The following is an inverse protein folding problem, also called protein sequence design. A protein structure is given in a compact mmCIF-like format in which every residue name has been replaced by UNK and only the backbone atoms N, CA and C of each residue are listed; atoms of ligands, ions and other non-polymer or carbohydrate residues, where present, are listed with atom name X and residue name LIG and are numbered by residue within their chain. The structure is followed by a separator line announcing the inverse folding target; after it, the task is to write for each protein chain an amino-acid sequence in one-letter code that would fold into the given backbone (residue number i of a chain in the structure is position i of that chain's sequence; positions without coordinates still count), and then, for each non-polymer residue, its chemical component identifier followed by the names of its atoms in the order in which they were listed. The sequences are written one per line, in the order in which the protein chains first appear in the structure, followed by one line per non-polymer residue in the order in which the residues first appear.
data_IF_794702579982
#
_entry.id   IF_794702579982
#
_cell.length_a   1.000
_cell.length_b   1.000
_cell.length_c   1.000
_cell.angle_alpha   90.00
_cell.angle_beta   90.00
_cell.angle_gamma   90.00
#
_symmetry.space_group_name_H-M   'P 1'
#
loop_
_entity.id
_entity.type
_entity.pdbx_description
1 polymer ?
#
# COMPACT_ATOMS: atom_id res chain seq x y z
N UNK A 1 -0.86 -6.46 24.44
CA UNK A 1 0.41 -5.73 23.34
C UNK A 1 0.60 -4.81 24.32
N UNK A 2 1.73 -4.28 24.33
CA UNK A 2 2.50 -3.18 24.79
C UNK A 2 2.31 -1.99 23.66
N UNK A 3 1.77 -0.83 24.17
CA UNK A 3 2.00 0.20 23.11
C UNK A 3 3.30 0.61 22.60
N UNK A 4 3.65 0.76 21.35
CA UNK A 4 4.78 1.01 20.86
C UNK A 4 5.86 2.50 21.64
N UNK A 5 6.71 2.25 22.14
CA UNK A 5 7.23 4.05 22.20
C UNK A 5 7.63 4.91 21.87
N UNK A 6 7.35 6.32 22.24
CA UNK A 6 7.15 7.34 21.60
C UNK A 6 7.89 7.98 20.74
N UNK A 7 8.48 7.95 19.24
CA UNK A 7 9.12 8.77 18.38
C UNK A 7 9.07 9.76 18.06
N UNK A 8 9.33 10.49 17.48
CA UNK A 8 10.52 11.58 17.21
C UNK A 8 9.13 12.36 16.08
N UNK A 9 8.41 13.36 16.64
CA UNK A 9 7.39 13.90 15.88
C UNK A 9 8.00 13.92 13.88
N UNK A 10 6.84 13.60 13.40
CA UNK A 10 6.98 13.50 12.28
C UNK A 10 7.28 11.80 11.51
N UNK A 11 7.40 10.97 12.36
CA UNK A 11 7.56 9.35 11.87
C UNK A 11 6.46 9.43 11.47
N UNK A 12 6.09 8.37 10.49
CA UNK A 12 4.49 7.81 10.30
C UNK A 12 4.83 6.17 11.34
N UNK A 13 4.25 5.78 11.75
CA UNK A 13 4.44 4.69 12.70
C UNK A 13 3.37 3.30 12.10
N UNK A 14 2.36 3.72 11.66
CA UNK A 14 1.51 2.97 10.55
C UNK A 14 1.26 3.26 9.56
N UNK A 15 1.63 2.34 8.57
CA UNK A 15 1.27 2.32 7.03
C UNK A 15 0.45 1.05 6.46
N UNK A 16 -0.85 1.29 6.41
CA UNK A 16 -1.80 0.67 5.77
C UNK A 16 -2.18 0.55 4.10
N UNK A 17 -1.73 -0.97 3.01
CA UNK A 17 -1.74 -0.79 1.76
C UNK A 17 -2.94 -1.73 1.39
N UNK A 18 -3.72 -0.99 0.31
CA UNK A 18 -4.49 -1.91 -0.18
C UNK A 18 -3.81 -2.72 -1.36
N UNK A 19 -4.45 -3.75 -2.03
CA UNK A 19 -4.03 -4.77 -2.64
C UNK A 19 -3.52 -4.33 -3.90
N UNK A 20 -3.80 -2.92 -4.48
CA UNK A 20 -3.26 -2.97 -6.06
C UNK A 20 -1.83 -2.26 -5.86
N UNK A 21 -1.65 -1.62 -4.77
CA UNK A 21 -0.33 -0.97 -5.06
C UNK A 21 0.64 -2.04 -4.52
N UNK A 22 0.94 -3.05 -3.52
CA UNK A 22 1.12 -4.25 -3.18
C UNK A 22 1.39 -5.36 -4.32
N UNK A 23 -0.04 -5.74 -5.13
CA UNK A 23 0.22 -6.30 -6.21
C UNK A 23 1.22 -5.89 -6.77
N UNK A 24 0.77 -4.24 -7.91
CA UNK A 24 1.92 -3.74 -8.67
C UNK A 24 3.35 -3.61 -8.53
N UNK A 25 3.66 -3.27 -7.25
CA UNK A 25 5.13 -3.22 -6.91
C UNK A 25 5.83 -4.69 -6.69
N UNK A 26 5.04 -5.43 -6.72
CA UNK A 26 5.53 -6.91 -6.30
C UNK A 26 5.68 -7.58 -7.72
N UNK A 27 4.68 -7.14 -8.54
CA UNK A 27 4.67 -7.57 -10.21
C UNK A 27 6.28 -7.07 -10.66
N UNK A 28 6.84 -6.00 -10.33
CA UNK A 28 7.83 -5.19 -11.17
C UNK A 28 9.05 -5.26 -9.97
N UNK A 29 9.04 -6.46 -8.64
CA UNK A 29 10.12 -6.57 -8.19
C UNK A 29 10.68 -5.30 -7.69
N UNK A 30 9.57 -4.58 -7.00
CA UNK A 30 10.32 -3.12 -6.52
C UNK A 30 9.45 -3.43 -4.74
N UNK A 31 9.02 -4.66 -4.36
CA UNK A 31 8.02 -4.68 -2.98
C UNK A 31 8.47 -4.23 -2.25
N UNK A 32 10.11 -4.25 -2.50
CA UNK A 32 10.80 -4.22 -1.13
C UNK A 32 11.13 -2.64 -0.65
N UNK A 33 10.77 -1.49 -1.79
CA UNK A 33 10.84 -0.25 -1.42
C UNK A 33 10.05 -0.14 0.04
N UNK A 34 8.94 -0.70 -0.42
CA UNK A 34 8.39 -0.69 0.85
C UNK A 34 8.75 -0.35 2.45
N UNK A 35 9.54 -1.67 2.03
CA UNK A 35 10.19 -1.72 3.79
C UNK A 35 11.41 -0.71 3.91
N UNK A 36 12.26 -0.52 2.54
CA UNK A 36 13.30 0.81 2.89
C UNK A 36 12.69 1.79 3.26
N UNK A 37 11.43 2.31 2.79
CA UNK A 37 10.87 3.67 2.73
C UNK A 37 10.18 3.54 4.42
N UNK A 38 9.56 2.65 5.01
CA UNK A 38 8.81 2.56 5.68
C UNK A 38 9.02 1.67 6.97
N UNK A 39 9.67 0.94 6.81
CA UNK A 39 10.26 0.02 7.84
C UNK A 39 9.05 -1.75 7.96
N UNK A 40 7.76 -1.29 7.58
CA UNK A 40 7.14 -2.31 7.38
C UNK A 40 5.44 -1.53 6.79
N UNK A 41 4.54 -2.44 6.71
CA UNK A 41 3.42 -2.62 5.88
C UNK A 41 2.46 -3.18 6.56
N UNK A 42 1.35 -3.02 6.77
CA UNK A 42 -0.04 -3.59 7.23
C UNK A 42 -0.94 -3.17 6.29
N UNK A 43 -1.57 -5.18 6.39
CA UNK A 43 -3.04 -4.99 5.45
C UNK A 43 -4.04 -5.69 6.09
N UNK A 44 -4.85 -5.57 5.83
CA UNK A 44 -6.10 -6.16 6.24
C UNK A 44 -6.32 -7.87 5.87
N UNK A 45 -7.20 -8.74 6.49
CA UNK A 45 -6.95 -9.96 5.67
C UNK A 45 -8.16 -10.20 5.22
N UNK A 46 -9.45 -9.26 4.80
CA UNK A 46 -10.07 -9.08 3.45
C UNK A 46 -8.89 -8.74 2.21
N UNK A 47 -7.96 -8.00 2.28
CA UNK A 47 -6.94 -7.52 1.04
C UNK A 47 -5.90 -8.94 1.00
N UNK A 48 -5.39 -9.55 2.11
CA UNK A 48 -4.61 -10.59 2.33
C UNK A 48 -5.37 -11.97 1.97
N UNK A 49 -6.67 -11.88 1.94
CA UNK A 49 -7.80 -12.82 0.85
C UNK A 49 -7.67 -12.65 -0.83
N UNK A 50 -7.83 -11.17 -1.08
CA UNK A 50 -7.74 -10.39 -2.64
C UNK A 50 -6.28 -10.86 -3.13
N UNK A 51 -5.51 -10.70 -2.08
CA UNK A 51 -4.17 -11.21 -2.66
C UNK A 51 -3.87 -12.95 -2.61
N UNK A 52 -4.17 -13.47 -2.03
CA UNK A 52 -4.27 -14.66 -2.44
C UNK A 52 -2.80 -15.14 -1.04
N UNK A 53 -3.19 -14.71 0.24
CA UNK A 53 -2.07 -15.13 1.23
C UNK A 53 -2.53 -15.16 2.30
N UNK A 54 -3.81 -15.07 2.35
CA UNK A 54 -4.85 -15.76 3.39
C UNK A 54 -4.38 -17.26 3.81
N UNK A 55 -3.56 -18.03 3.14
CA UNK A 55 -3.85 -19.11 3.97
C UNK A 55 -2.60 -19.93 3.89
N UNK A 56 -2.17 -20.91 4.58
CA UNK A 56 -0.97 -21.16 4.96
C UNK A 56 -0.16 -21.40 3.54
N UNK A 57 1.74 -21.27 3.92
CA UNK A 57 2.37 -21.34 2.01
C UNK A 57 2.24 -22.60 1.61
N UNK A 58 1.79 -24.00 2.30
CA UNK A 58 1.94 -24.70 1.53
C UNK A 58 0.56 -25.34 1.01
N UNK A 59 -0.59 -24.34 0.25
CA UNK A 59 -1.62 -24.93 -0.06
C UNK A 59 -1.54 -24.15 -1.54
N UNK A 60 -0.43 -23.02 -1.81
CA UNK A 60 -0.96 -22.30 -2.51
C UNK A 60 -0.32 -22.55 -4.01
N UNK A 61 -0.74 -24.05 -4.69
CA UNK A 61 -0.56 -24.16 -6.47
C UNK A 61 -0.46 -23.35 -7.45
N UNK A 62 -1.97 -22.55 -7.15
CA UNK A 62 -2.18 -21.41 -8.14
C UNK A 62 -2.18 -19.76 -7.13
N UNK A 63 -1.26 -19.27 -7.17
CA UNK A 63 -0.91 -18.38 -6.51
C UNK A 63 -0.94 -16.99 -8.01
N UNK A 64 -1.92 -16.30 -7.83
CA UNK A 64 -2.07 -14.56 -8.11
C UNK A 64 -0.58 -13.95 -8.72
N UNK A 65 -0.27 -13.56 -10.10
CA UNK A 65 0.96 -12.84 -9.60
C UNK A 65 1.37 -11.64 -8.55
N UNK A 66 2.70 -11.85 -8.54
CA UNK A 66 3.20 -10.82 -7.54
C UNK A 66 2.92 -11.47 -5.73
N UNK A 67 1.71 -12.45 -5.47
CA UNK A 67 1.30 -13.25 -4.47
C UNK A 67 2.30 -13.73 -3.47
N UNK A 68 3.33 -14.35 -4.00
CA UNK A 68 4.40 -15.28 -3.66
C UNK A 68 5.71 -13.91 -3.24
N UNK A 69 5.52 -13.02 -3.68
CA UNK A 69 6.63 -12.09 -2.95
C UNK A 69 6.25 -11.47 -1.46
N UNK A 70 4.86 -10.74 -1.88
CA UNK A 70 4.26 -10.61 -0.62
C UNK A 70 3.94 -11.82 0.42
N UNK A 71 3.92 -12.83 0.09
CA UNK A 71 3.83 -13.90 1.34
C UNK A 71 5.16 -14.18 1.63
N UNK A 72 6.15 -14.08 0.96
CA UNK A 72 7.84 -13.59 1.47
C UNK A 72 7.80 -12.54 2.65
N UNK A 73 7.32 -11.59 2.10
CA UNK A 73 7.54 -10.20 3.36
C UNK A 73 6.78 -10.40 4.09
N UNK A 74 5.40 -11.30 4.45
CA UNK A 74 4.73 -11.58 5.30
C UNK A 74 6.06 -12.29 6.48
N UNK A 75 6.24 -13.65 6.05
CA UNK A 75 7.13 -14.42 6.33
C UNK A 75 8.70 -13.87 7.06
N UNK A 76 9.01 -12.71 6.44
CA UNK A 76 10.36 -11.89 6.93
C UNK A 76 9.86 -10.69 7.69
N UNK A 77 8.53 -10.69 8.15
CA UNK A 77 8.03 -10.22 9.16
C UNK A 77 7.81 -8.48 9.28
N UNK A 78 7.90 -7.92 7.90
CA UNK A 78 7.94 -6.48 7.44
C UNK A 78 6.50 -6.51 7.21
N UNK A 79 5.69 -7.39 6.23
CA UNK A 79 4.34 -7.52 6.30
C UNK A 79 3.67 -8.39 7.21
N UNK A 80 2.46 -7.18 7.74
CA UNK A 80 1.63 -7.99 8.80
C UNK A 80 0.37 -7.64 8.37
N UNK A 81 -0.47 -8.72 9.14
CA UNK A 81 -2.20 -8.87 8.53
C UNK A 81 -3.02 -8.51 9.80
N UNK A 82 -3.92 -7.98 9.66
CA UNK A 82 -4.95 -7.16 11.35
C UNK A 82 -6.17 -7.95 10.68
N UNK A 83 -6.72 -9.17 11.29
CA UNK A 83 -7.88 -9.57 11.25
C UNK A 83 -9.22 -8.49 11.44
N UNK A 84 -10.21 -8.34 10.55
CA UNK A 84 -11.25 -7.85 10.25
C UNK A 84 -11.89 -7.45 11.39
N UNK A 85 -12.14 -8.94 12.10
CA UNK A 85 -12.70 -8.33 13.68
C UNK A 85 -12.48 -7.67 14.70
N UNK A 86 -11.59 -7.16 14.32
CA UNK A 86 -10.29 -6.34 15.37
C UNK A 86 -10.88 -5.48 14.79
N UNK A 87 -11.16 -4.50 13.93
CA UNK A 87 -11.85 -2.95 13.55
C UNK A 87 -13.03 -2.94 13.50
N UNK A 88 -13.66 -1.66 13.65
CA UNK A 88 -15.15 -1.63 13.40
C UNK A 88 -14.95 -1.08 12.23
N UNK A 89 -16.11 -1.75 11.30
CA UNK A 89 -16.66 -1.54 10.12
C UNK A 89 -16.97 -0.19 9.77
N UNK A 90 -16.32 0.83 8.53
CA UNK A 90 -17.37 1.89 8.45
C UNK A 90 -17.58 2.23 7.34
N UNK A 91 -18.99 2.43 7.23
CA UNK A 91 -19.54 2.08 6.07
C UNK A 91 -19.21 3.65 4.90
N UNK A 92 -18.85 3.21 4.19
CA UNK A 92 -18.21 4.07 2.91
C UNK A 92 -19.08 5.08 2.64
N UNK A 93 -18.95 6.26 2.35
CA UNK A 93 -19.45 7.52 1.94
C UNK A 93 -19.93 7.60 0.35
N UNK A 94 -18.75 6.80 -0.40
CA UNK A 94 -18.99 6.54 -1.84
C UNK A 94 -18.66 5.59 -1.94
N UNK A 95 -20.16 4.75 -2.86
CA UNK A 95 -20.10 3.55 -3.04
C UNK A 95 -19.74 2.89 -3.95
N UNK A 96 -18.81 3.31 -4.34
CA UNK A 96 -17.62 2.92 -5.44
C UNK A 96 -16.48 2.28 -5.13
N UNK A 97 -16.27 2.24 -3.34
CA UNK A 97 -15.45 1.59 -2.49
C UNK A 97 -15.39 0.34 -2.34
N UNK A 98 -14.32 -0.42 -2.62
CA UNK A 98 -14.66 -1.88 -2.34
C UNK A 98 -14.54 -2.18 -1.26
N UNK A 99 -14.25 -3.94 -1.04
CA UNK A 99 -14.08 -4.32 0.79
C UNK A 99 -12.85 -4.32 1.03
N UNK A 100 -11.96 -4.30 0.42
CA UNK A 100 -10.30 -3.85 0.56
C UNK A 100 -10.12 -2.56 0.92
N UNK A 101 -10.30 -1.70 -0.01
CA UNK A 101 -9.96 -0.02 0.31
C UNK A 101 -11.10 0.14 1.78
N UNK A 102 -12.30 -0.84 1.59
CA UNK A 102 -12.99 -0.21 2.89
C UNK A 102 -12.73 -0.53 4.25
N UNK A 103 -11.78 -2.13 4.08
CA UNK A 103 -11.09 -2.43 5.13
C UNK A 103 -10.53 -1.48 5.88
N UNK A 104 -9.46 -0.91 4.58
CA UNK A 104 -8.31 -0.23 4.79
C UNK A 104 -8.25 0.58 5.30
N UNK A 105 -9.48 1.36 4.85
CA UNK A 105 -9.88 3.12 5.28
C UNK A 105 -10.27 2.63 6.56
N UNK A 106 -11.25 1.78 7.59
CA UNK A 106 -11.60 1.61 8.54
C UNK A 106 -10.44 0.98 9.57
N UNK A 107 -9.41 0.35 8.84
CA UNK A 107 -8.58 0.06 10.19
C UNK A 107 -7.60 1.60 10.07
N UNK A 108 -7.29 2.39 9.23
CA UNK A 108 -6.07 3.75 8.96
C UNK A 108 -7.38 4.66 10.14
N UNK A 109 -8.24 4.83 9.94
CA UNK A 109 -9.35 5.56 11.09
C UNK A 109 -8.89 5.11 12.71
N UNK A 110 -9.69 3.68 12.53
CA UNK A 110 -9.24 3.31 14.04
C UNK A 110 -8.33 3.83 14.46
N UNK A 111 -7.13 3.33 14.08
CA UNK A 111 -5.78 3.80 14.68
C UNK A 111 -4.89 5.07 14.77
N UNK A 112 -5.71 6.23 13.83
CA UNK A 112 -5.76 7.41 13.90
C UNK A 112 -6.28 8.05 15.00
N UNK A 113 -7.91 7.51 15.32
CA UNK A 113 -8.45 7.28 16.63
C UNK A 113 -7.88 7.14 17.90
N UNK A 114 -6.97 5.96 17.88
CA UNK A 114 -6.14 5.86 18.71
C UNK A 114 -4.74 6.69 18.93
N UNK A 115 -4.46 7.74 18.30
CA UNK A 115 -3.36 8.55 18.60
C UNK A 115 -2.15 8.37 17.61
N UNK A 116 -2.60 7.09 16.57
CA UNK A 116 -1.48 6.88 15.84
C UNK A 116 -0.94 7.77 14.61
N UNK A 117 -0.07 7.83 14.23
CA UNK A 117 0.22 8.34 12.67
C UNK A 117 0.01 7.31 11.83
N UNK A 118 -0.81 7.72 11.15
CA UNK A 118 -0.79 6.41 9.56
C UNK A 118 -0.89 7.53 8.26
N UNK A 119 -0.49 6.19 7.84
CA UNK A 119 -0.19 6.42 5.62
C UNK A 119 -1.11 5.86 5.18
N UNK A 120 -2.26 5.56 4.27
CA UNK A 120 -2.47 4.58 3.52
C UNK A 120 -2.21 4.81 2.24
N UNK A 121 -1.93 3.09 1.89
CA UNK A 121 -1.03 3.37 0.25
C UNK A 121 -2.48 2.87 -0.12
N UNK A 122 -2.82 3.54 -1.38
CA UNK A 122 -4.04 3.32 -2.05
C UNK A 122 -4.07 3.79 -3.65
N UNK A 123 -4.09 3.38 -4.38
CA UNK A 123 -4.46 3.92 -5.87
C UNK A 123 -5.71 4.36 -6.42
N UNK A 124 -6.47 3.16 -6.21
CA UNK A 124 -7.96 3.88 -6.92
C UNK A 124 -8.35 4.84 -6.46
N UNK A 125 -9.48 5.53 -7.80
CA UNK A 125 -9.73 6.72 -7.52
C UNK A 125 -11.07 7.38 -6.50
N UNK A 126 -11.76 6.16 -6.10
CA UNK A 126 -12.95 5.61 -5.01
C UNK A 126 -12.49 6.12 -3.84
N UNK A 127 -11.15 4.58 -3.45
CA UNK A 127 -10.69 4.67 -2.37
C UNK A 127 -9.54 5.94 -2.05
N UNK A 128 -9.54 6.44 -3.09
CA UNK A 128 -8.16 7.42 -2.55
C UNK A 128 -9.33 9.09 -1.99
N UNK A 129 -10.18 8.94 -2.88
CA UNK A 129 -11.16 10.31 -2.67
C UNK A 129 -12.25 9.97 -1.02
N UNK A 130 -12.68 8.51 -0.62
CA UNK A 130 -13.13 8.42 0.19
C UNK A 130 -12.20 8.43 1.97
N UNK A 131 -10.98 8.11 1.47
CA UNK A 131 -9.28 8.14 2.31
C UNK A 131 -9.77 10.16 2.44
N UNK A 132 -9.14 10.39 2.01
CA UNK A 132 -9.09 11.98 1.22
C UNK A 132 -10.48 12.89 2.02
N UNK A 133 -11.42 12.29 1.95
CA UNK A 133 -12.82 13.02 2.81
C UNK A 133 -12.92 12.43 4.29
N UNK A 134 -11.87 11.43 4.47
CA UNK A 134 -12.16 10.85 5.94
C UNK A 134 -11.11 12.00 6.79
N UNK A 135 -10.12 12.92 5.84
CA UNK A 135 -9.06 13.45 6.26
C UNK A 135 -7.56 12.01 6.52
N UNK A 136 -7.66 11.38 6.07
CA UNK A 136 -6.38 9.97 5.85
C UNK A 136 -5.46 10.62 5.13
N UNK A 137 -4.01 10.72 5.53
CA UNK A 137 -3.23 10.83 4.70
C UNK A 137 -3.03 9.75 3.43
N UNK A 138 -2.60 10.26 2.66
CA UNK A 138 -2.82 9.12 1.37
C UNK A 138 -1.44 8.95 0.94
N UNK A 139 -1.07 7.88 -0.11
CA UNK A 139 0.09 8.14 -1.50
C UNK A 139 -0.56 6.75 -1.73
N UNK A 140 -0.14 7.71 -3.44
CA UNK A 140 -0.35 6.36 -4.43
C UNK A 140 0.95 5.85 -4.90
N UNK A 141 1.13 4.42 -5.47
CA UNK A 141 2.51 3.62 -6.16
C UNK A 141 3.05 4.34 -7.02
N UNK A 142 3.00 5.67 -7.91
CA UNK A 142 3.29 6.56 -8.28
C UNK A 142 4.44 7.61 -8.09
N UNK A 143 3.59 8.02 -6.82
CA UNK A 143 4.09 9.20 -5.27
C UNK A 143 5.23 8.18 -4.89
N UNK A 144 5.12 6.72 -4.73
CA UNK A 144 5.92 5.63 -3.49
C UNK A 144 7.34 5.82 -4.45
N UNK A 145 7.27 5.65 -6.38
CA UNK A 145 8.64 5.95 -6.81
C UNK A 145 9.10 7.74 -6.62
N UNK A 146 8.95 8.32 -6.59
CA UNK A 146 9.16 9.46 -6.83
C UNK A 146 9.92 9.62 -5.80
N UNK A 147 9.60 9.18 -4.49
CA UNK A 147 9.83 9.12 -2.62
C UNK A 147 11.21 8.32 -2.94
N UNK A 148 10.99 7.25 -3.16
CA UNK A 148 12.34 6.00 -3.72
C UNK A 148 12.73 6.66 -4.32
N UNK A 149 13.05 7.61 -5.14
CA UNK A 149 13.93 8.59 -6.63
C UNK A 149 14.67 9.12 -5.26
N UNK A 150 13.77 10.55 -4.55
CA UNK A 150 14.64 11.29 -3.97
C UNK A 150 15.34 10.76 -2.59
N UNK A 151 15.10 9.84 -2.16
CA UNK A 151 15.89 9.02 -1.52
C UNK A 151 17.11 8.11 -1.67
N UNK A 152 16.86 8.18 -3.04
CA UNK A 152 18.24 7.17 -3.97
C UNK A 152 18.17 5.97 -3.59
N UNK A 153 17.16 5.09 -3.28
CA UNK A 153 16.62 4.00 -3.25
C UNK A 153 16.59 2.96 -4.85
N UNK A 154 16.20 3.93 -5.48
CA UNK A 154 15.77 3.65 -7.34
C UNK A 154 17.17 4.75 -8.01
N UNK A 155 17.35 4.29 -9.31
CA UNK A 155 18.10 5.07 -9.95
C UNK A 155 17.24 5.82 -10.83
N UNK A 156 16.12 5.73 -11.42
CA UNK A 156 15.31 6.15 -12.16
C UNK A 156 13.71 5.79 -12.19
N UNK A 157 12.96 6.69 -12.03
CA UNK A 157 11.26 6.42 -11.79
C UNK A 157 10.27 5.92 -13.68
N UNK A 158 11.07 6.35 -14.75
CA UNK A 158 10.70 5.97 -15.75
C UNK A 158 10.70 4.25 -16.26
N UNK A 159 11.75 3.39 -16.11
CA UNK A 159 11.45 2.32 -16.54
C UNK A 159 10.41 1.77 -15.37
N UNK A 160 10.18 1.91 -14.21
CA UNK A 160 9.97 1.20 -13.36
C UNK A 160 8.24 1.68 -13.49
N UNK A 161 8.34 2.65 -14.00
CA UNK A 161 6.72 3.54 -14.42
C UNK A 161 6.44 2.77 -16.12
N UNK A 162 7.26 2.22 -16.75
CA UNK A 162 6.84 1.67 -17.90
C UNK A 162 6.53 -0.03 -17.67
N UNK A 163 7.31 -0.42 -16.60
CA UNK A 163 6.92 -1.50 -16.18
C UNK A 163 5.69 -1.91 -15.71
N UNK A 164 5.58 -1.13 -15.01
CA UNK A 164 3.86 -1.11 -14.25
C UNK A 164 2.97 -1.35 -15.18
N UNK A 165 3.03 -0.31 -16.31
CA UNK A 165 2.29 -0.68 -17.70
C UNK A 165 2.28 -1.88 -18.14
N UNK A 166 3.57 -2.25 -18.65
CA UNK A 166 3.58 -3.60 -18.65
C UNK A 166 2.83 -4.73 -18.35
N UNK A 167 2.87 -5.15 -17.02
CA UNK A 167 2.07 -5.39 -16.04
C UNK A 167 1.02 -5.27 -15.92
N UNK A 168 -0.11 -4.36 -16.48
CA UNK A 168 -1.48 -4.10 -16.33
C UNK A 168 -1.63 -2.92 -15.67
N UNK A 169 -0.78 -2.43 -14.95
CA UNK A 169 -1.30 -1.30 -13.95
C UNK A 169 -1.41 -0.04 -14.60
N UNK A 170 -3.03 0.13 -14.21
CA UNK A 170 -3.33 1.59 -14.93
C UNK A 170 -2.52 3.21 -14.44
N UNK A 171 -1.79 3.46 -15.55
CA UNK A 171 -1.47 5.14 -15.25
C UNK A 171 -1.70 5.65 -16.38
N UNK A 172 -2.05 6.82 -15.95
CA UNK A 172 -2.73 7.65 -16.96
C UNK A 172 -1.28 8.72 -17.59
N UNK A 173 -1.18 9.02 -19.01
CA UNK A 173 -0.01 9.86 -19.38
C UNK A 173 -0.14 10.94 -18.98
N UNK A 174 -0.67 11.59 -18.51
CA UNK A 174 -0.46 12.86 -17.88
C UNK A 174 0.23 12.71 -16.32
N UNK A 175 -0.11 11.97 -15.72
CA UNK A 175 0.38 11.13 -14.51
C UNK A 175 1.82 10.71 -14.47
N UNK A 176 1.98 9.64 -15.69
CA UNK A 176 3.31 9.90 -16.15
C UNK A 176 4.17 10.69 -16.44
N UNK A 177 3.70 11.71 -17.37
CA UNK A 177 4.70 13.00 -17.49
C UNK A 177 4.32 14.09 -16.06
N UNK A 178 3.70 13.94 -15.30
CA UNK A 178 3.56 14.91 -14.05
C UNK A 178 4.95 13.97 -13.20
N UNK A 179 4.67 12.98 -12.75
CA UNK A 179 5.80 12.06 -12.19
C UNK A 179 7.49 12.29 -12.92
N UNK A 180 7.80 12.16 -14.00
CA UNK A 180 8.93 12.67 -14.66
C UNK A 180 9.24 13.59 -14.65
N UNK A 181 8.38 14.55 -14.56
CA UNK A 181 8.86 15.98 -14.56
C UNK A 181 9.27 16.47 -12.68
N UNK A 182 8.74 15.58 -12.24
CA UNK A 182 8.78 15.81 -10.71
C UNK A 182 10.38 15.07 -10.28
N UNK A 183 11.17 14.32 -11.16
CA UNK A 183 12.23 13.94 -10.86
C UNK A 183 13.37 14.25 -11.73
N UNK A 184 12.97 14.98 -12.80
CA UNK A 184 14.02 15.51 -13.84
C UNK A 184 14.26 14.09 -14.98
N UNK A 185 13.08 13.92 -15.05
CA UNK A 185 13.34 12.79 -15.79
C UNK A 185 12.22 12.60 -17.44
N UNK A 186 12.03 13.91 -17.30
CA UNK A 186 10.80 14.36 -18.50
C UNK A 186 12.02 14.95 -20.15
#
# INVERSE_FOLDING_TARGET
MAAPEPSRPGTIRVVIADAGPLIGLARIGCLDLLRALFGGVTITAVVAAEIGIDAEPDVCADRRPGASAIAKARAAGWLSIVESTAVPDVEPLNPGVDSGERTTISLALHWQAAGAQVLVIVDDRCGRAEARSRGLPIIGTAALLVVAKQQQLIPACAPLMAALREEGYYLSDGLVAAVLAEVDEA
#
